data_IF_555749988441
#
_entry.id   IF_555749988441
#
_cell.length_a   1.000
_cell.length_b   1.000
_cell.length_c   1.000
_cell.angle_alpha   90.00
_cell.angle_beta   90.00
_cell.angle_gamma   90.00
#
_symmetry.space_group_name_H-M   'P 1'
#
loop_
_entity.id
_entity.type
_entity.pdbx_description
1 polymer ?
#
# COMPACT_ATOMS: atom_id res chain seq x y z
N UNK A 1 8.39 -15.36 -7.51
CA UNK A 1 8.95 -14.14 -7.55
C UNK A 1 9.58 -14.14 -6.23
N UNK A 2 10.96 -13.57 -6.10
CA UNK A 2 12.06 -13.94 -4.90
C UNK A 2 11.42 -12.78 -4.14
N UNK A 3 10.84 -11.93 -3.84
CA UNK A 3 10.62 -10.76 -3.21
C UNK A 3 9.63 -11.13 -2.58
N UNK A 4 8.70 -11.56 -3.01
CA UNK A 4 7.02 -12.16 -2.74
C UNK A 4 7.32 -12.90 -1.86
N UNK A 5 8.33 -14.58 -1.68
CA UNK A 5 8.48 -15.28 -1.19
C UNK A 5 9.41 -14.78 0.19
N UNK A 6 10.49 -14.15 0.22
CA UNK A 6 11.21 -13.42 1.06
C UNK A 6 10.00 -12.77 2.46
N UNK A 7 9.42 -11.74 1.63
CA UNK A 7 8.29 -10.81 2.61
C UNK A 7 7.18 -12.29 3.29
N UNK A 8 6.55 -13.09 2.38
CA UNK A 8 5.82 -14.71 3.42
C UNK A 8 6.54 -14.92 4.02
N UNK A 9 8.14 -15.52 3.61
CA UNK A 9 8.78 -16.24 4.97
C UNK A 9 9.22 -15.79 5.93
N UNK A 10 9.34 -14.02 6.01
CA UNK A 10 9.61 -13.22 7.10
C UNK A 10 8.34 -13.19 8.05
N UNK A 11 7.53 -12.80 7.52
CA UNK A 11 6.44 -12.96 7.75
C UNK A 11 5.77 -13.89 8.81
N UNK A 12 5.70 -15.12 8.48
CA UNK A 12 5.64 -16.87 8.56
C UNK A 12 6.61 -16.62 10.38
N UNK A 13 7.92 -16.68 10.08
CA UNK A 13 9.01 -16.71 10.57
C UNK A 13 8.38 -15.32 11.72
N UNK A 14 8.14 -14.17 11.90
CA UNK A 14 8.37 -13.05 13.02
C UNK A 14 7.04 -12.62 13.38
N UNK A 15 6.16 -13.19 12.87
CA UNK A 15 4.37 -12.84 12.63
C UNK A 15 3.89 -13.19 14.51
N UNK A 16 2.56 -13.10 14.48
CA UNK A 16 1.83 -11.85 13.44
C UNK A 16 1.86 -10.64 13.63
N UNK A 17 2.20 -9.66 12.62
CA UNK A 17 1.99 -8.42 11.94
C UNK A 17 0.77 -8.27 12.10
N UNK A 18 -0.16 -7.06 12.38
CA UNK A 18 -1.00 -6.41 12.04
C UNK A 18 -1.47 -6.04 11.10
N UNK A 19 -0.70 -4.92 10.32
CA UNK A 19 -1.07 -4.96 8.97
C UNK A 19 0.86 -4.35 8.62
N UNK A 20 0.95 -4.08 7.39
CA UNK A 20 1.39 -3.33 6.26
C UNK A 20 2.12 -1.99 6.14
N UNK A 21 3.20 -1.41 5.79
CA UNK A 21 3.38 -0.18 5.39
C UNK A 21 4.66 -0.54 4.06
N UNK A 22 4.35 0.51 3.46
CA UNK A 22 5.24 0.16 2.34
C UNK A 22 5.54 1.63 1.70
N UNK A 23 6.51 2.23 1.35
CA UNK A 23 6.89 3.60 0.60
C UNK A 23 7.41 3.51 -0.76
N UNK A 24 6.87 4.03 -1.87
CA UNK A 24 7.11 4.15 -3.13
C UNK A 24 7.02 2.68 -3.68
N UNK A 25 7.82 2.15 -4.30
CA UNK A 25 7.85 0.58 -5.06
C UNK A 25 7.57 -0.44 -3.73
N UNK A 26 8.11 -0.21 -2.38
CA UNK A 26 7.29 -0.94 -1.18
C UNK A 26 5.85 -0.68 -0.79
N UNK A 27 5.27 0.26 -1.50
CA UNK A 27 4.05 0.21 -1.21
C UNK A 27 3.12 -0.19 -2.30
N UNK A 28 3.53 -0.12 -3.51
CA UNK A 28 3.34 -0.89 -4.85
C UNK A 28 3.25 -2.08 -4.27
N UNK A 29 4.16 -3.17 -4.12
CA UNK A 29 4.35 -4.37 -3.61
C UNK A 29 3.52 -4.63 -2.55
N UNK A 30 3.64 -4.30 -2.00
CA UNK A 30 2.39 -4.26 -0.51
C UNK A 30 1.09 -4.42 -1.19
N UNK A 31 0.74 -3.34 -1.81
CA UNK A 31 -0.49 -3.81 -2.49
C UNK A 31 -0.76 -5.16 -3.23
N UNK A 32 0.34 -5.78 -4.17
CA UNK A 32 -0.24 -6.44 -4.68
C UNK A 32 0.49 -8.18 -3.74
N UNK A 33 1.07 -8.09 -2.80
CA UNK A 33 0.82 -8.98 -1.63
C UNK A 33 -0.41 -9.01 -1.10
N UNK A 34 -1.50 -8.28 -1.15
CA UNK A 34 -2.48 -8.09 -0.30
C UNK A 34 -3.87 -8.46 -1.56
N UNK A 35 -3.35 -8.25 -2.69
CA UNK A 35 -4.15 -8.61 -3.86
C UNK A 35 -3.84 -10.11 -3.92
N UNK A 36 -2.73 -11.14 -3.88
CA UNK A 36 -2.36 -12.11 -4.21
C UNK A 36 -2.88 -13.05 -2.72
N UNK A 37 -3.44 -12.33 -1.68
CA UNK A 37 -3.56 -12.68 -0.16
C UNK A 37 -5.27 -13.17 -0.71
N UNK A 38 -5.73 -11.58 -1.40
CA UNK A 38 -7.59 -12.11 -1.44
C UNK A 38 -7.49 -12.85 -2.49
N UNK A 39 -6.76 -13.03 -3.25
CA UNK A 39 -7.00 -14.28 -4.18
C UNK A 39 -6.33 -15.81 -3.70
N UNK A 40 -6.21 -15.92 -2.40
CA UNK A 40 -5.36 -17.26 -1.62
C UNK A 40 -4.19 -17.78 -2.77
N UNK A 41 -3.66 -17.02 -2.79
CA UNK A 41 -2.68 -17.38 -3.95
C UNK A 41 -0.91 -17.11 -2.13
N UNK A 42 -1.23 -16.31 -1.36
CA UNK A 42 -0.66 -16.64 -0.34
C UNK A 42 -1.18 -16.12 0.96
N UNK A 43 -0.05 -16.34 2.24
CA UNK A 43 -1.27 -16.31 3.37
C UNK A 43 -0.67 -15.29 3.83
N UNK A 44 -0.95 -13.54 4.99
CA UNK A 44 -0.10 -13.16 5.48
C UNK A 44 -0.40 -12.83 6.42
N UNK A 45 -2.22 -12.05 6.29
CA UNK A 45 -2.76 -12.29 8.02
C UNK A 45 -3.27 -10.78 8.08
N UNK A 46 -2.73 -9.80 7.61
CA UNK A 46 -2.60 -8.16 7.55
C UNK A 46 -4.10 -8.09 8.06
N UNK A 47 -4.12 -6.87 8.74
CA UNK A 47 -5.69 -6.51 9.47
C UNK A 47 -6.01 -4.97 8.69
N UNK A 48 -4.35 -3.99 8.39
CA UNK A 48 -4.55 -3.06 7.64
C UNK A 48 -3.38 -3.00 6.81
N UNK A 49 -3.66 -1.58 5.81
CA UNK A 49 -2.21 -1.28 4.78
C UNK A 49 -2.15 0.41 5.03
N UNK A 50 -1.09 0.47 4.84
CA UNK A 50 -0.77 1.95 5.02
C UNK A 50 0.33 2.68 3.65
N UNK A 51 -0.06 3.41 3.04
CA UNK A 51 1.06 3.19 1.88
C UNK A 51 1.41 4.94 1.32
N UNK A 52 2.60 5.02 1.67
CA UNK A 52 3.33 6.09 1.33
C UNK A 52 3.81 6.52 -0.05
N UNK A 53 3.63 7.46 -0.70
CA UNK A 53 3.62 7.83 -2.31
C UNK A 53 3.30 6.71 -3.28
N UNK A 54 2.33 5.91 -3.19
CA UNK A 54 2.08 4.50 -3.79
C UNK A 54 1.44 4.25 -5.42
N UNK A 55 1.72 3.58 -5.90
CA UNK A 55 0.92 3.49 -7.65
C UNK A 55 0.93 1.91 -7.88
N UNK A 56 -0.02 1.91 -8.65
CA UNK A 56 -0.49 0.19 -8.96
C UNK A 56 0.75 0.33 -10.23
N UNK A 57 1.06 -1.02 -10.26
CA UNK A 57 2.00 -1.99 -10.61
C UNK A 57 2.25 -1.51 -12.35
N UNK A 58 3.05 -1.10 -13.10
CA UNK A 58 3.12 -0.72 -14.28
C UNK A 58 3.31 -2.01 -15.60
N UNK A 59 3.33 -2.88 -14.95
CA UNK A 59 3.73 -4.54 -15.49
C UNK A 59 2.48 -5.08 -15.82
N UNK A 60 2.15 -5.52 -16.87
CA UNK A 60 0.84 -6.09 -17.54
C UNK A 60 1.05 -7.42 -16.75
N UNK A 61 1.89 -8.08 -16.14
CA UNK A 61 1.88 -9.33 -15.78
C UNK A 61 0.90 -9.39 -14.63
N UNK A 62 1.11 -8.18 -13.92
CA UNK A 62 -0.01 -7.68 -12.50
C UNK A 62 -1.46 -7.03 -13.11
N UNK A 63 -1.59 -7.08 -13.98
CA UNK A 63 -2.83 -6.48 -14.46
C UNK A 63 -4.43 -6.71 -13.28
N UNK A 64 -4.56 -8.46 -13.14
CA UNK A 64 -5.05 -9.15 -12.44
C UNK A 64 -5.01 -8.58 -11.15
N UNK A 65 -4.06 -8.67 -10.16
CA UNK A 65 -3.83 -7.86 -9.12
C UNK A 65 -4.35 -6.17 -9.44
N UNK A 66 -3.72 -5.63 -10.28
CA UNK A 66 -4.12 -3.82 -10.02
C UNK A 66 -5.48 -3.50 -10.92
N UNK A 67 -6.58 -4.93 -11.20
CA UNK A 67 -7.64 -4.52 -11.07
C UNK A 67 -9.01 -5.37 -10.31
N UNK A 68 -7.87 -5.53 -8.80
CA UNK A 68 -9.04 -6.28 -8.02
C UNK A 68 -9.32 -4.82 -7.36
N UNK A 69 -10.68 -4.50 -6.67
CA UNK A 69 -11.05 -3.72 -5.40
C UNK A 69 -10.59 -4.53 -4.33
N UNK A 70 -9.77 -4.32 -3.09
CA UNK A 70 -9.17 -4.53 -1.56
C UNK A 70 -10.57 -4.52 -0.25
N UNK A 71 -10.99 -5.76 0.00
CA UNK A 71 -11.47 -5.48 0.92
C UNK A 71 -10.73 -5.38 2.40
N UNK A 72 -10.18 -4.39 2.78
CA UNK A 72 -8.97 -4.36 3.92
C UNK A 72 -8.50 -2.93 4.25
N UNK A 73 -8.92 -1.95 5.30
CA UNK A 73 -8.81 -0.80 5.85
C UNK A 73 -7.20 -0.27 5.30
N UNK A 74 -7.54 1.04 4.43
CA UNK A 74 -5.81 1.45 4.26
C UNK A 74 -6.07 2.64 4.52
N UNK A 75 -4.62 3.14 4.83
CA UNK A 75 -4.48 4.86 4.73
C UNK A 75 -3.51 4.94 3.39
N UNK A 76 -3.62 6.30 2.62
CA UNK A 76 -3.16 6.54 1.90
C UNK A 76 -2.23 8.01 2.05
N UNK A 77 -0.93 8.06 1.68
CA UNK A 77 -0.18 9.36 2.40
C UNK A 77 0.67 9.54 1.07
N UNK A 78 0.27 10.90 0.34
CA UNK A 78 1.11 11.48 -0.47
C UNK A 78 1.30 12.95 -0.79
N UNK A 79 1.61 12.90 -1.38
CA UNK A 79 2.33 14.59 -1.54
C UNK A 79 2.07 15.25 -2.62
N UNK A 80 1.48 16.45 -2.76
CA UNK A 80 1.03 17.11 -4.42
C UNK A 80 2.44 17.80 -4.87
N UNK A 81 2.97 17.58 -4.41
CA UNK A 81 4.31 18.17 -4.70
C UNK A 81 5.36 16.70 -5.46
N UNK A 82 4.79 15.87 -5.16
CA UNK A 82 5.68 14.48 -6.05
C UNK A 82 6.05 14.40 -7.25
N UNK A 83 7.56 14.50 -7.69
CA UNK A 83 8.25 14.76 -8.55
C UNK A 83 8.27 13.36 -9.13
N UNK A 84 8.57 12.03 -8.57
CA UNK A 84 8.62 11.07 -8.99
C UNK A 84 7.50 10.32 -8.68
N UNK A 85 6.77 10.29 -7.99
CA UNK A 85 5.06 9.80 -8.75
C UNK A 85 3.96 11.01 -8.08
N UNK A 86 3.92 11.02 -9.32
CA UNK A 86 2.71 11.91 -9.28
C UNK A 86 1.39 11.33 -8.49
N UNK A 87 0.81 12.36 -7.65
CA UNK A 87 -0.12 12.06 -6.52
C UNK A 87 -1.02 11.47 -6.73
N UNK A 88 -1.32 11.77 -8.48
CA UNK A 88 -2.59 11.20 -9.34
C UNK A 88 -2.46 9.49 -9.48
N UNK A 89 -1.23 9.09 -9.39
CA UNK A 89 -1.29 7.97 -9.49
C UNK A 89 -1.82 7.14 -7.67
N UNK A 90 -0.94 7.59 -6.68
CA UNK A 90 -1.61 7.56 -5.03
C UNK A 90 -2.87 7.50 -5.17
N UNK A 91 -3.61 8.53 -5.93
CA UNK A 91 -5.10 8.61 -5.89
C UNK A 91 -5.28 7.16 -6.86
N UNK A 92 -5.19 7.04 -8.04
CA UNK A 92 -5.95 5.69 -8.31
C UNK A 92 -5.38 4.37 -7.61
N UNK A 93 -4.26 4.39 -7.14
CA UNK A 93 -3.86 3.09 -6.21
C UNK A 93 -5.18 3.23 -5.01
N UNK A 94 -5.30 4.12 -4.55
CA UNK A 94 -6.49 4.45 -3.15
C UNK A 94 -7.88 4.09 -3.87
N UNK A 95 -8.30 4.41 -5.42
CA UNK A 95 -9.67 3.71 -5.74
C UNK A 95 -10.10 2.26 -5.50
N UNK A 96 -8.82 1.49 -5.52
CA UNK A 96 -8.75 0.06 -5.55
C UNK A 96 -9.12 -0.15 -4.45
N UNK A 97 -9.21 0.50 -3.06
CA UNK A 97 -9.85 -0.11 -1.65
C UNK A 97 -11.29 0.94 -1.45
N UNK A 98 -11.73 -0.07 -0.84
CA UNK A 98 -13.10 -0.10 -0.43
C UNK A 98 -13.31 0.66 1.06
N UNK A 99 -12.46 0.43 2.05
CA UNK A 99 -12.32 1.17 2.91
C UNK A 99 -10.57 1.68 3.04
N UNK A 100 -10.94 3.04 2.62
CA UNK A 100 -9.97 3.89 2.69
C UNK A 100 -9.84 5.57 3.18
N UNK A 101 -8.46 5.86 3.77
CA UNK A 101 -8.49 7.28 4.33
C UNK A 101 -7.49 7.51 3.99
N UNK A 102 -7.36 8.94 3.06
CA UNK A 102 -6.54 9.29 2.63
C UNK A 102 -5.67 11.12 3.71
N UNK A 103 -4.29 11.07 3.59
CA UNK A 103 -3.84 12.32 4.41
C UNK A 103 -2.57 12.82 3.05
N UNK A 104 -3.27 14.24 2.23
CA UNK A 104 -2.46 14.77 1.18
C UNK A 104 -1.73 15.62 2.09
N UNK A 105 -0.68 16.18 1.35
CA UNK A 105 0.59 17.08 2.26
C UNK A 105 1.08 17.99 0.79
N UNK A 106 1.53 19.06 1.05
CA UNK A 106 2.09 19.82 -0.06
C UNK A 106 3.99 19.58 -0.43
N UNK A 107 4.28 18.71 0.37
CA UNK A 107 5.28 18.08 0.25
C UNK A 107 5.63 16.91 -0.89
N UNK A 108 6.84 17.06 -1.46
CA UNK A 108 7.36 15.94 -2.07
C UNK A 108 7.29 14.57 -1.97
N UNK A 109 8.14 13.61 -2.48
CA UNK A 109 8.73 12.18 -2.54
C UNK A 109 9.08 12.16 -0.89
N UNK A 110 8.48 11.56 -0.04
CA UNK A 110 8.87 11.65 1.44
C UNK A 110 7.78 10.98 2.44
N UNK A 111 8.06 10.76 3.59
CA UNK A 111 7.06 10.33 4.68
C UNK A 111 6.91 11.29 5.41
N UNK A 112 5.87 12.45 5.68
CA UNK A 112 5.96 13.59 6.26
C UNK A 112 5.68 12.93 7.78
N UNK A 113 5.91 14.24 8.61
CA UNK A 113 6.02 14.18 10.15
C UNK A 113 3.96 13.97 10.19
N UNK A 114 3.94 13.24 11.00
CA UNK A 114 2.21 12.79 10.83
C UNK A 114 1.80 13.52 12.23
N UNK A 115 2.23 14.62 12.76
CA UNK A 115 1.93 14.81 14.65
C UNK A 115 0.54 15.79 13.74
N UNK A 116 0.21 16.41 12.85
CA UNK A 116 -1.12 17.35 12.62
C UNK A 116 -1.86 16.30 12.12
N UNK A 117 -1.99 15.49 12.12
CA UNK A 117 -2.84 13.88 11.99
C UNK A 117 -3.35 12.87 12.68
N UNK A 118 -3.25 13.21 13.49
CA UNK A 118 -3.53 12.32 14.92
C UNK A 118 -4.51 11.96 15.27
N UNK A 119 -5.91 13.25 14.63
CA UNK A 119 -6.87 12.59 15.21
C UNK A 119 -7.51 12.11 14.10
N UNK A 120 -6.97 11.93 12.68
CA UNK A 120 -7.22 11.11 11.63
C UNK A 120 -6.93 9.55 11.96
N UNK A 121 -5.96 9.45 12.19
CA UNK A 121 -5.35 8.33 12.50
C UNK A 121 -5.92 6.87 13.69
N UNK A 122 -6.30 7.83 14.97
CA UNK A 122 -6.75 7.03 15.97
C UNK A 122 -8.19 6.83 16.31
#
# INVERSE_FOLDING_TARGET
MPMVSSVREYVRANGPFDGILGFSQGASMAHLLLAMEQLGEIKLGFRFAIFFSSFLSLSSLHDSYTSLRLDIPSLHIYGTGDQVVAYTNSEKLQTMFNDCVSIVHDGGHFIPTMSKYKETII
#
